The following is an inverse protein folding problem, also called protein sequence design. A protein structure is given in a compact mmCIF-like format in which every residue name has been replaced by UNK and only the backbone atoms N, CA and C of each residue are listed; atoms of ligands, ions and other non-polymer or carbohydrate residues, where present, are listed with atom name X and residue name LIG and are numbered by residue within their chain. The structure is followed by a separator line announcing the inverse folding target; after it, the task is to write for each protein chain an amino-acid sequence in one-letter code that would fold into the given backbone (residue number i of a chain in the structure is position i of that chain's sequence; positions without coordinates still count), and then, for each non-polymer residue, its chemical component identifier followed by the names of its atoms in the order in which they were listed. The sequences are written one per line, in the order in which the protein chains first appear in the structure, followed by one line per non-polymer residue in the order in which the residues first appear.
data_IF_268373168242
#
_entry.id   IF_268373168242
#
_cell.length_a   1.000
_cell.length_b   1.000
_cell.length_c   1.000
_cell.angle_alpha   90.00
_cell.angle_beta   90.00
_cell.angle_gamma   90.00
#
_symmetry.space_group_name_H-M   'P 1'
#
loop_
_entity.id
_entity.type
_entity.pdbx_description
1 polymer ?
#
# COMPACT_ATOMS: atom_id res chain seq x y z
N UNK A 1 -57.30 -1.22 -27.04
CA UNK A 1 -57.45 -2.00 -25.81
C UNK A 1 -56.56 -3.65 -25.73
N UNK A 2 -55.99 -3.43 -24.62
CA UNK A 2 -55.07 -4.34 -24.10
C UNK A 2 -53.44 -4.73 -23.52
N UNK A 3 -53.20 -3.49 -22.46
CA UNK A 3 -51.56 -3.71 -22.11
C UNK A 3 -50.94 -5.05 -21.50
N UNK A 4 -50.18 -5.83 -22.24
CA UNK A 4 -49.12 -6.45 -21.15
C UNK A 4 -48.01 -6.22 -21.34
N UNK A 5 -47.16 -5.53 -20.74
CA UNK A 5 -46.48 -6.57 -19.43
C UNK A 5 -44.70 -6.59 -19.63
N UNK A 6 -44.17 -5.84 -19.18
CA UNK A 6 -42.47 -5.76 -19.00
C UNK A 6 -41.90 -6.92 -18.36
N UNK A 7 -40.84 -7.61 -19.11
CA UNK A 7 -39.91 -8.12 -18.06
C UNK A 7 -38.77 -7.39 -18.86
N UNK A 8 -37.65 -7.28 -18.49
CA UNK A 8 -36.62 -7.16 -18.72
C UNK A 8 -35.89 -7.75 -17.51
N UNK A 9 -34.93 -8.41 -17.71
CA UNK A 9 -33.95 -9.14 -16.67
C UNK A 9 -32.52 -8.15 -16.59
N UNK A 10 -32.62 -7.16 -15.88
CA UNK A 10 -31.37 -6.87 -15.04
C UNK A 10 -30.73 -7.65 -14.19
N UNK A 11 -29.44 -8.31 -14.72
CA UNK A 11 -28.21 -8.83 -13.78
C UNK A 11 -27.11 -7.91 -13.50
N UNK A 12 -27.47 -7.09 -12.37
CA UNK A 12 -26.16 -6.81 -12.03
C UNK A 12 -25.54 -7.42 -11.14
N UNK A 13 -23.89 -7.47 -12.00
CA UNK A 13 -22.87 -7.76 -11.30
C UNK A 13 -22.70 -7.16 -9.38
N UNK A 14 -22.72 -7.78 -8.42
CA UNK A 14 -21.79 -6.74 -7.12
C UNK A 14 -20.78 -7.61 -7.23
N UNK A 15 -19.37 -6.33 -7.86
CA UNK A 15 -18.45 -6.93 -7.18
C UNK A 15 -18.75 -6.22 -6.40
N UNK A 16 -18.54 -6.39 -4.99
CA UNK A 16 -18.50 -5.27 -3.61
C UNK A 16 -16.59 -5.05 -3.34
N UNK A 17 -16.27 -4.84 -4.13
CA UNK A 17 -14.61 -4.70 -3.69
C UNK A 17 -14.64 -3.53 -2.42
N UNK A 18 -14.76 -4.08 -1.17
CA UNK A 18 -14.62 -3.27 -0.21
C UNK A 18 -13.18 -2.34 0.23
N UNK A 19 -12.82 -1.68 -0.93
CA UNK A 19 -11.51 -0.69 -0.37
C UNK A 19 -12.43 0.06 0.69
N UNK A 20 -11.51 -0.02 1.98
CA UNK A 20 -12.16 0.80 2.78
C UNK A 20 -11.53 1.67 3.22
N UNK A 21 -12.26 2.84 2.67
CA UNK A 21 -11.54 4.78 2.68
C UNK A 21 -11.04 4.78 4.03
N UNK A 22 -10.05 4.47 4.78
CA UNK A 22 -9.25 4.96 5.86
C UNK A 22 -8.64 6.68 4.85
N UNK A 23 -9.90 6.98 5.81
CA UNK A 23 -10.30 9.23 5.86
C UNK A 23 -8.70 8.84 6.46
N UNK A 24 -7.21 9.79 5.85
CA UNK A 24 -5.92 10.14 6.06
C UNK A 24 -6.25 11.00 6.73
N UNK A 25 -7.30 11.68 7.35
CA UNK A 25 -7.76 13.39 7.72
C UNK A 25 -7.33 12.98 9.86
N UNK A 26 -7.06 11.58 10.49
CA UNK A 26 -7.06 11.33 11.31
C UNK A 26 -5.49 11.39 12.18
N UNK A 27 -4.57 11.48 11.01
CA UNK A 27 -3.05 11.64 11.36
C UNK A 27 -2.87 13.11 12.01
N UNK A 28 -3.18 14.32 11.75
CA UNK A 28 -3.26 15.31 12.32
C UNK A 28 -3.97 16.01 13.62
N UNK A 29 -3.32 15.44 14.91
CA UNK A 29 -3.85 15.85 15.87
C UNK A 29 -2.83 17.41 16.91
N UNK A 30 -3.26 18.13 16.84
CA UNK A 30 -2.12 19.23 16.83
C UNK A 30 -1.37 19.06 18.61
N UNK A 31 -1.58 18.28 19.31
CA UNK A 31 -1.78 18.22 20.44
C UNK A 31 -0.79 16.85 20.87
N UNK A 32 -0.28 15.96 20.24
CA UNK A 32 0.20 15.02 19.99
C UNK A 32 1.48 15.05 19.06
N UNK A 33 2.64 14.76 19.09
CA UNK A 33 3.57 14.82 17.91
C UNK A 33 3.31 13.78 16.76
N UNK A 34 2.95 13.60 15.68
CA UNK A 34 2.78 13.25 14.64
C UNK A 34 3.15 11.90 14.25
N UNK A 35 4.48 11.90 14.37
CA UNK A 35 5.06 10.23 14.99
C UNK A 35 4.45 9.32 16.01
N UNK A 36 4.51 10.04 16.88
CA UNK A 36 3.79 9.38 18.34
C UNK A 36 2.48 8.87 17.97
N UNK A 37 1.44 9.81 17.13
CA UNK A 37 0.31 9.33 16.99
C UNK A 37 0.15 8.08 16.12
N UNK A 38 1.51 8.04 14.83
CA UNK A 38 1.37 6.63 14.36
C UNK A 38 1.74 5.73 15.04
N UNK A 39 3.03 5.66 15.85
CA UNK A 39 3.26 4.88 16.86
C UNK A 39 2.24 4.16 17.41
N UNK A 40 1.60 4.89 17.89
CA UNK A 40 -0.25 4.42 19.19
C UNK A 40 -0.77 3.72 18.21
N UNK A 41 -0.55 4.07 16.46
CA UNK A 41 -2.01 3.82 15.46
C UNK A 41 -1.64 2.11 15.39
N UNK A 42 -0.56 2.14 15.16
CA UNK A 42 0.24 1.08 14.91
C UNK A 42 0.46 0.02 15.92
N UNK A 43 0.73 0.30 16.74
CA UNK A 43 0.53 -0.49 18.07
C UNK A 43 -0.69 -0.95 18.15
N UNK A 44 -1.76 -0.11 18.66
CA UNK A 44 -3.42 -0.66 18.30
C UNK A 44 -3.75 -1.58 16.95
N UNK A 45 -2.87 -1.57 16.00
CA UNK A 45 -3.43 -2.49 14.75
C UNK A 45 -3.30 -3.68 15.22
N UNK A 46 -4.59 -4.50 14.69
CA UNK A 46 -4.66 -6.08 14.77
C UNK A 46 -3.61 -6.71 13.90
N UNK A 47 -3.41 -8.20 13.89
CA UNK A 47 -2.26 -8.82 13.38
C UNK A 47 -2.79 -8.86 12.21
N UNK A 48 -3.79 -8.90 11.33
CA UNK A 48 -3.94 -8.87 10.23
C UNK A 48 -3.93 -7.01 9.08
N UNK A 49 -4.33 -6.42 9.75
CA UNK A 49 -3.86 -4.74 9.40
C UNK A 49 -2.77 -4.58 8.84
N UNK A 50 -2.53 -4.66 7.53
CA UNK A 50 -1.32 -4.59 6.96
C UNK A 50 -1.51 -3.18 6.29
N UNK A 51 -2.33 -2.08 6.48
CA UNK A 51 -3.07 -0.80 5.74
C UNK A 51 -2.22 -0.08 7.26
N UNK A 52 -3.07 -0.19 8.15
CA UNK A 52 -2.39 0.63 8.98
C UNK A 52 -0.65 0.59 9.00
N UNK A 53 0.20 0.16 9.08
CA UNK A 53 1.53 -0.52 9.01
C UNK A 53 2.04 0.46 7.96
N UNK A 54 1.70 0.09 7.44
CA UNK A 54 2.28 0.61 5.58
C UNK A 54 1.76 2.04 5.14
N UNK A 55 0.60 2.63 5.67
CA UNK A 55 0.62 3.89 5.71
C UNK A 55 1.60 4.61 6.59
N UNK A 56 1.75 4.19 7.83
CA UNK A 56 2.13 5.08 8.47
C UNK A 56 3.95 5.35 8.28
N UNK A 57 4.62 3.83 7.74
CA UNK A 57 5.94 3.83 7.33
C UNK A 57 6.11 5.03 6.07
N UNK A 58 4.73 4.93 4.93
CA UNK A 58 4.71 6.20 3.78
C UNK A 58 5.08 7.05 4.22
N UNK A 59 4.35 7.79 4.97
CA UNK A 59 4.16 8.85 5.79
C UNK A 59 5.96 9.27 6.13
N UNK A 60 6.45 8.75 6.98
CA UNK A 60 7.74 8.60 7.46
C UNK A 60 9.35 8.48 6.34
N UNK A 61 8.53 7.65 4.89
CA UNK A 61 9.24 7.73 3.87
C UNK A 61 9.30 8.80 3.09
N UNK A 62 7.93 9.39 3.36
CA UNK A 62 7.94 11.05 2.22
C UNK A 62 8.37 12.08 3.50
N UNK A 63 8.33 12.15 4.59
CA UNK A 63 8.79 13.15 5.16
C UNK A 63 10.42 13.25 5.23
N UNK A 64 11.01 11.78 4.90
CA UNK A 64 12.71 11.62 5.60
C UNK A 64 13.17 11.59 6.70
N UNK A 65 11.36 10.82 8.17
CA UNK A 65 11.83 11.24 9.27
C UNK A 65 11.63 9.98 9.95
N UNK A 66 12.44 8.89 10.93
CA UNK A 66 11.66 8.10 11.93
C UNK A 66 12.08 6.88 11.03
N UNK A 67 13.17 7.11 9.80
CA UNK A 67 13.27 5.75 8.87
C UNK A 67 13.57 4.56 9.32
N UNK A 68 14.09 4.42 10.75
CA UNK A 68 14.40 2.94 11.67
C UNK A 68 12.88 2.41 11.73
N UNK A 69 12.04 3.41 12.23
CA UNK A 69 10.28 2.84 12.47
C UNK A 69 9.77 2.82 11.32
N UNK A 70 9.78 2.85 10.40
CA UNK A 70 9.44 3.14 8.90
C UNK A 70 9.84 1.60 8.11
N UNK A 71 10.77 1.27 8.46
CA UNK A 71 11.57 -0.50 8.26
C UNK A 71 10.58 -0.89 8.95
N UNK A 72 10.41 -1.16 10.19
CA UNK A 72 9.76 -1.86 10.85
C UNK A 72 8.08 -2.22 10.32
N UNK A 73 7.62 -0.96 10.21
CA UNK A 73 6.39 -0.93 9.94
C UNK A 73 5.93 -1.26 8.54
N UNK A 74 6.72 -1.14 7.42
CA UNK A 74 6.73 -2.30 6.67
C UNK A 74 7.12 -3.25 6.35
N UNK A 75 7.96 -4.03 7.78
CA UNK A 75 8.13 -5.07 7.85
C UNK A 75 6.86 -6.27 8.51
N UNK A 76 6.15 -5.15 9.31
CA UNK A 76 4.82 -5.29 9.69
C UNK A 76 3.92 -5.50 8.54
N UNK A 77 3.47 -4.41 7.63
CA UNK A 77 2.58 -4.32 6.96
C UNK A 77 2.50 -5.71 6.00
N UNK A 78 4.13 -5.93 5.43
CA UNK A 78 4.29 -7.58 4.54
C UNK A 78 4.13 -8.38 5.15
N UNK A 79 4.62 -8.43 6.67
CA UNK A 79 4.08 -10.22 7.65
C UNK A 79 2.64 -10.26 7.77
N UNK A 80 0.98 -8.99 7.87
CA UNK A 80 0.04 -9.18 8.00
C UNK A 80 -0.46 -9.54 6.76
N UNK A 81 0.09 -8.66 5.40
CA UNK A 81 -0.38 -9.50 4.26
C UNK A 81 0.32 -8.92 3.12
N UNK A 82 0.86 -9.82 2.38
CA UNK A 82 2.10 -9.38 1.01
C UNK A 82 1.51 -8.85 0.03
N UNK A 83 1.42 -7.56 -0.53
CA UNK A 83 1.20 -6.49 -1.33
C UNK A 83 2.08 -6.27 -1.98
N UNK A 84 1.38 -5.66 -3.48
CA UNK A 84 2.48 -4.72 -4.15
C UNK A 84 2.28 -3.68 -3.96
N UNK A 85 1.85 -2.54 -3.00
CA UNK A 85 1.99 -1.46 -2.77
C UNK A 85 3.30 -1.39 -1.24
N UNK A 86 3.21 -2.45 -0.38
CA UNK A 86 4.42 -2.84 0.55
C UNK A 86 5.50 -3.39 0.50
N UNK A 87 5.27 -4.13 -0.76
CA UNK A 87 7.17 -4.15 -1.42
C UNK A 87 7.31 -3.27 -2.40
N UNK A 88 6.72 -2.68 -3.26
CA UNK A 88 6.82 -1.08 -3.63
C UNK A 88 7.91 -0.28 -3.00
N UNK A 89 6.67 -0.13 -1.65
CA UNK A 89 7.31 0.46 -0.56
C UNK A 89 9.28 0.78 0.36
N UNK A 90 8.92 -1.11 0.23
CA UNK A 90 9.83 -1.76 0.44
C UNK A 90 11.65 -1.28 -0.52
N UNK A 91 11.09 -1.40 -1.28
CA UNK A 91 11.59 -1.17 -2.90
C UNK A 91 12.34 0.53 -2.74
N UNK A 92 11.36 1.49 -2.55
CA UNK A 92 11.49 2.78 -2.00
C UNK A 92 12.69 3.21 -1.22
N UNK A 93 12.34 2.40 0.03
CA UNK A 93 13.00 2.21 1.47
C UNK A 93 14.64 2.16 0.86
N UNK A 94 14.96 1.30 0.61
CA UNK A 94 15.96 0.64 -0.10
C UNK A 94 16.51 1.79 -0.91
N UNK A 95 16.04 1.91 -2.30
CA UNK A 95 16.66 2.97 -3.50
C UNK A 95 17.31 4.71 -2.30
N UNK A 96 16.31 4.70 -1.54
CA UNK A 96 16.53 5.93 -0.63
C UNK A 96 18.20 5.98 -0.24
N UNK A 97 18.87 4.70 0.40
CA UNK A 97 19.83 4.80 0.85
C UNK A 97 20.63 4.30 -0.34
N UNK A 98 20.60 3.63 -1.28
CA UNK A 98 21.59 3.91 -2.74
C UNK A 98 21.90 1.80 -2.31
N UNK A 99 20.70 1.30 -1.88
CA UNK A 99 20.93 -0.43 -2.11
C UNK A 99 20.23 -0.84 -3.62
N UNK A 100 21.06 -0.11 -4.42
CA UNK A 100 19.67 -0.85 -5.44
C UNK A 100 19.53 -2.29 -5.93
N UNK A 101 20.52 -3.32 -5.13
CA UNK A 101 20.46 -4.65 -5.35
C UNK A 101 19.43 -4.68 -4.93
N UNK A 102 18.74 -4.60 -3.03
CA UNK A 102 17.56 -4.98 -2.30
C UNK A 102 16.72 -4.35 -2.27
N UNK A 103 16.58 -3.00 -3.36
CA UNK A 103 15.62 -2.06 -3.89
C UNK A 103 15.44 -2.88 -4.79
N UNK A 104 15.65 -3.38 -6.45
CA UNK A 104 15.52 -4.33 -7.29
C UNK A 104 14.86 -5.36 -7.07
N UNK A 105 15.40 -6.19 -5.65
CA UNK A 105 14.68 -7.57 -5.41
C UNK A 105 13.28 -7.35 -4.94
N UNK A 106 12.96 -6.13 -4.35
CA UNK A 106 12.03 -5.83 -4.01
C UNK A 106 10.54 -5.46 -4.87
N UNK A 107 10.98 -4.54 -6.10
CA UNK A 107 10.10 -3.93 -6.80
C UNK A 107 10.10 -5.39 -7.50
N UNK A 108 11.36 -6.47 -8.04
CA UNK A 108 10.77 -7.53 -8.88
C UNK A 108 9.64 -8.35 -7.90
N UNK A 109 9.97 -8.56 -6.50
CA UNK A 109 8.56 -8.91 -6.08
C UNK A 109 7.26 -8.31 -6.05
N UNK A 110 7.30 -7.01 -6.53
CA UNK A 110 5.95 -6.45 -6.48
C UNK A 110 5.17 -6.47 -7.97
N UNK A 111 6.21 -6.93 -8.42
CA UNK A 111 5.84 -6.89 -10.24
C UNK A 111 5.29 -8.48 -10.05
N UNK A 112 5.91 -9.27 -9.63
CA UNK A 112 5.46 -11.13 -10.08
C UNK A 112 4.60 -10.93 -8.89
N UNK A 113 3.80 -10.21 -7.87
CA UNK A 113 2.57 -10.16 -7.77
C UNK A 113 1.44 -9.73 -8.26
N UNK A 114 1.76 -8.43 -8.96
CA UNK A 114 1.08 -7.39 -9.65
C UNK A 114 1.20 -8.56 -11.37
N UNK A 115 1.82 -9.06 -11.50
CA UNK A 115 1.42 -10.40 -12.81
C UNK A 115 0.46 -11.09 -12.38
N UNK A 116 0.32 -12.11 -11.20
CA UNK A 116 0.04 -13.24 -10.65
C UNK A 116 -1.88 -12.24 -10.21
N UNK A 117 -1.55 -10.81 -9.89
CA UNK A 117 -2.82 -10.40 -9.85
C UNK A 117 -3.85 -10.10 -11.29
N UNK A 118 -3.18 -10.94 -12.39
CA UNK A 118 -3.80 -10.59 -13.32
C UNK A 118 -3.95 -8.67 -13.97
N UNK A 119 -2.89 -8.24 -13.48
CA UNK A 119 -2.50 -6.72 -14.05
C UNK A 119 -1.45 -6.39 -15.13
N UNK A 120 -1.93 -5.51 -16.42
CA UNK A 120 -1.37 -5.76 -17.52
C UNK A 120 -0.60 -4.48 -17.69
N UNK A 121 -0.56 -3.38 -16.73
CA UNK A 121 0.60 -2.64 -16.69
C UNK A 121 0.94 -1.76 -15.64
N UNK A 122 2.71 -2.84 -15.84
CA UNK A 122 3.85 -2.24 -14.91
C UNK A 122 4.68 -1.29 -15.18
N UNK A 123 4.65 -0.25 -15.63
CA UNK A 123 5.28 1.13 -16.39
C UNK A 123 5.58 1.67 -15.14
N UNK A 124 4.78 1.89 -13.95
CA UNK A 124 5.22 2.07 -12.50
C UNK A 124 7.03 1.48 -12.16
N UNK A 125 6.96 0.17 -11.83
CA UNK A 125 7.02 -0.19 -11.18
C UNK A 125 8.84 -0.84 -11.98
N UNK A 126 8.62 -0.55 -13.39
CA UNK A 126 9.37 -1.03 -14.77
C UNK A 126 10.55 0.07 -14.20
N UNK A 127 9.40 1.84 -14.45
CA UNK A 127 10.57 2.91 -14.54
C UNK A 127 11.24 3.14 -13.18
N UNK A 128 10.69 3.05 -12.31
CA UNK A 128 11.51 2.28 -10.20
C UNK A 128 12.97 1.47 -10.46
N UNK A 129 12.48 0.34 -11.30
CA UNK A 129 13.99 -0.47 -11.81
C UNK A 129 14.73 0.15 -12.10
N UNK A 130 14.22 0.93 -13.70
CA UNK A 130 15.13 1.35 -14.73
C UNK A 130 15.88 2.86 -13.83
N UNK A 131 15.25 3.64 -12.59
CA UNK A 131 15.88 4.66 -12.03
C UNK A 131 16.89 3.82 -11.09
N UNK A 132 17.61 2.67 -10.92
CA UNK A 132 18.34 2.43 -9.74
C UNK A 132 19.56 2.33 -10.64
N UNK A 133 20.36 2.60 -9.91
CA UNK A 133 22.02 3.06 -10.43
C UNK A 133 22.22 4.48 -11.21
N UNK A 134 21.70 5.09 -10.93
CA UNK A 134 21.54 6.59 -11.89
C UNK A 134 22.06 7.53 -11.26
#
# INVERSE_FOLDING_TARGET
MRKFATIIALITLSISASFSAFASNDLYNEKTNKYESLKTKVAAANSSDWNTPFVAAQICLTDLENMSEAYLWIEQSIKAQETVENRTLKGDYFALYGLDQLAFNEYQKALDLQIANGHEDFSALQNKIQALGK
#
